data_IF_660071207867
#
_entry.id   IF_660071207867
#
_cell.length_a   1.000
_cell.length_b   1.000
_cell.length_c   1.000
_cell.angle_alpha   90.00
_cell.angle_beta   90.00
_cell.angle_gamma   90.00
#
_symmetry.space_group_name_H-M   'P 1'
#
loop_
_entity.id
_entity.type
_entity.pdbx_description
1 polymer ?
#
# COMPACT_ATOMS: atom_id res chain seq x y z
N UNK A 1 -44.73 -15.83 0.68
CA UNK A 1 -43.27 -15.33 -0.36
C UNK A 1 -43.24 -13.41 0.28
N UNK A 2 -41.83 -13.27 1.12
CA UNK A 2 -42.19 -12.58 1.54
C UNK A 2 -41.08 -11.32 0.49
N UNK A 3 -42.09 -10.51 0.16
CA UNK A 3 -42.17 -9.16 -0.78
C UNK A 3 -40.52 -8.18 -0.18
N UNK A 4 -40.04 -8.45 -1.66
CA UNK A 4 -38.17 -7.91 -1.26
C UNK A 4 -38.22 -6.64 -1.81
N UNK A 5 -39.02 -6.21 -2.24
CA UNK A 5 -39.55 -4.87 -2.82
C UNK A 5 -39.64 -3.43 -1.72
N UNK A 6 -40.12 -3.71 -0.88
CA UNK A 6 -40.07 -2.65 0.72
C UNK A 6 -38.77 -2.13 1.14
N UNK A 7 -37.93 -3.20 0.82
CA UNK A 7 -36.37 -2.97 1.60
C UNK A 7 -35.53 -1.94 0.72
N UNK A 8 -35.24 -1.87 -0.54
CA UNK A 8 -34.88 -1.27 -1.65
C UNK A 8 -35.48 0.00 -1.41
N UNK A 9 -37.07 0.31 -1.22
CA UNK A 9 -37.54 1.65 -1.61
C UNK A 9 -37.23 2.07 -0.28
N UNK A 10 -37.01 1.76 0.62
CA UNK A 10 -36.81 2.13 2.28
C UNK A 10 -35.35 2.69 2.36
N UNK A 11 -34.37 1.41 1.64
CA UNK A 11 -32.80 2.30 1.64
C UNK A 11 -33.00 3.53 0.72
N UNK A 12 -33.51 3.57 -0.64
CA UNK A 12 -33.53 4.85 -0.82
C UNK A 12 -34.50 6.21 -0.57
N UNK A 13 -35.06 6.08 0.32
CA UNK A 13 -35.90 6.83 1.32
C UNK A 13 -34.80 7.48 2.22
N UNK A 14 -33.67 6.22 2.78
CA UNK A 14 -33.17 6.67 4.13
C UNK A 14 -31.80 7.52 3.13
N UNK A 15 -31.62 6.97 2.08
CA UNK A 15 -30.32 7.62 1.29
C UNK A 15 -30.71 9.17 0.99
N UNK A 16 -32.19 9.12 0.62
CA UNK A 16 -32.77 10.56 -0.11
C UNK A 16 -32.73 11.51 0.65
N UNK A 17 -33.21 11.00 2.18
CA UNK A 17 -33.27 11.81 3.32
C UNK A 17 -31.45 12.16 4.18
N UNK A 18 -30.59 11.21 3.76
CA UNK A 18 -29.06 11.73 4.04
C UNK A 18 -28.59 12.42 3.04
N UNK A 19 -29.48 12.78 1.80
CA UNK A 19 -28.58 13.94 0.87
C UNK A 19 -28.65 15.07 1.39
N UNK A 20 -30.04 15.84 2.27
CA UNK A 20 -29.66 17.06 2.87
C UNK A 20 -28.62 17.17 4.10
N UNK A 21 -28.54 16.11 4.79
CA UNK A 21 -27.05 15.79 5.51
C UNK A 21 -25.19 15.70 4.95
N UNK A 22 -25.57 15.76 3.99
CA UNK A 22 -24.30 15.09 2.91
C UNK A 22 -24.07 16.51 2.62
N UNK A 23 -24.32 17.94 2.40
CA UNK A 23 -23.46 19.13 2.14
C UNK A 23 -22.77 19.65 3.03
N UNK A 24 -22.98 18.78 4.53
CA UNK A 24 -22.11 19.97 5.53
C UNK A 24 -20.42 18.55 5.63
N UNK A 25 -21.06 17.26 5.43
CA UNK A 25 -20.14 16.18 5.30
C UNK A 25 -18.14 16.47 4.36
N UNK A 26 -18.52 16.79 3.81
CA UNK A 26 -17.10 17.06 2.65
C UNK A 26 -16.27 17.97 3.50
N UNK A 27 -16.74 18.80 3.97
CA UNK A 27 -16.17 20.50 4.73
C UNK A 27 -15.40 19.10 6.16
N UNK A 28 -16.54 18.77 6.93
CA UNK A 28 -16.30 18.00 7.85
C UNK A 28 -15.05 16.57 7.78
N UNK A 29 -15.33 16.15 6.43
CA UNK A 29 -13.79 15.09 5.93
C UNK A 29 -12.63 16.11 5.57
N UNK A 30 -12.97 17.06 4.75
CA UNK A 30 -11.98 17.82 4.55
C UNK A 30 -11.53 18.23 5.66
N UNK A 31 -11.72 18.95 6.69
CA UNK A 31 -11.05 19.50 7.94
C UNK A 31 -10.30 18.32 8.73
N UNK A 32 -11.13 17.22 9.01
CA UNK A 32 -10.71 16.07 9.69
C UNK A 32 -9.13 15.31 8.73
N UNK A 33 -9.31 15.74 6.92
CA UNK A 33 -7.85 15.17 6.51
C UNK A 33 -6.98 16.43 6.48
N UNK A 34 -7.18 17.45 7.04
CA UNK A 34 -6.89 18.69 6.63
C UNK A 34 -5.60 18.97 8.25
N UNK A 35 -6.32 18.34 9.40
CA UNK A 35 -5.43 17.89 10.82
C UNK A 35 -4.65 17.12 11.11
N UNK A 36 -4.90 16.04 10.18
CA UNK A 36 -3.82 15.05 10.27
C UNK A 36 -3.16 15.13 8.74
N UNK A 37 -1.71 16.12 9.38
CA UNK A 37 -0.54 16.40 8.97
C UNK A 37 0.29 15.24 8.55
N UNK A 38 -0.06 14.26 7.07
CA UNK A 38 0.55 13.44 6.71
C UNK A 38 2.20 13.63 6.82
N UNK A 39 2.35 12.71 8.37
CA UNK A 39 3.88 12.69 8.33
C UNK A 39 4.86 12.18 7.22
N UNK A 40 5.03 13.03 6.34
CA UNK A 40 6.07 12.16 5.30
C UNK A 40 7.31 11.76 5.71
N UNK A 41 7.47 10.63 5.48
CA UNK A 41 8.71 9.68 5.58
C UNK A 41 9.41 10.46 5.08
N UNK A 42 10.21 10.76 5.79
CA UNK A 42 11.43 11.53 4.71
C UNK A 42 12.68 10.52 4.83
N UNK A 43 13.33 10.10 3.71
CA UNK A 43 14.02 9.22 2.89
C UNK A 43 15.48 9.95 3.31
N UNK A 44 16.60 9.26 4.58
CA UNK A 44 17.88 9.51 5.06
C UNK A 44 19.00 8.88 4.15
N UNK A 45 20.17 9.45 4.26
CA UNK A 45 21.20 8.82 2.89
C UNK A 45 21.57 7.33 3.89
N UNK A 46 21.77 6.62 2.83
CA UNK A 46 21.83 5.15 3.26
C UNK A 46 20.90 3.93 4.21
N UNK A 47 19.93 4.96 3.60
CA UNK A 47 18.78 3.90 4.18
C UNK A 47 18.43 2.92 3.75
N UNK A 48 18.38 1.59 4.57
CA UNK A 48 17.54 0.20 3.63
C UNK A 48 16.43 0.82 3.57
N UNK A 49 15.48 0.07 2.58
CA UNK A 49 14.01 -0.30 1.60
C UNK A 49 13.97 -1.62 1.92
N UNK A 50 12.70 -2.12 2.56
CA UNK A 50 12.29 -3.52 2.24
C UNK A 50 10.98 -3.85 2.04
N UNK A 51 11.14 -4.46 1.03
CA UNK A 51 9.72 -4.97 0.19
C UNK A 51 9.50 -6.85 1.26
N UNK A 52 8.99 -6.80 1.75
CA UNK A 52 7.97 -8.17 2.69
C UNK A 52 6.90 -8.35 1.97
N UNK A 53 6.77 -9.44 1.84
CA UNK A 53 5.45 -10.22 1.09
C UNK A 53 5.66 -11.27 1.11
N UNK A 54 4.13 -11.79 0.41
CA UNK A 54 4.10 -13.65 -0.43
C UNK A 54 5.12 -13.31 -2.07
N UNK A 55 3.81 -13.77 -2.88
CA UNK A 55 4.19 -14.24 -4.13
C UNK A 55 4.08 -13.27 -5.00
N UNK A 56 3.33 -12.03 -4.91
CA UNK A 56 3.18 -10.63 -5.57
C UNK A 56 4.43 -10.06 -5.80
N UNK A 57 4.83 -10.11 -4.03
CA UNK A 57 6.53 -9.31 -3.69
C UNK A 57 7.47 -10.12 -3.96
N UNK A 58 7.80 -11.66 -3.96
CA UNK A 58 8.72 -12.37 -4.15
C UNK A 58 9.16 -12.02 -6.07
N UNK A 59 8.12 -12.51 -6.59
CA UNK A 59 8.27 -11.95 -8.37
C UNK A 59 9.34 -12.92 -9.14
N UNK A 60 9.23 -13.63 -8.74
CA UNK A 60 10.18 -14.12 -9.16
C UNK A 60 11.95 -14.05 -9.05
N UNK A 61 12.35 -13.11 -7.76
CA UNK A 61 13.50 -12.56 -7.46
C UNK A 61 14.34 -14.00 -7.10
N UNK A 62 16.00 -13.68 -7.48
CA UNK A 62 16.92 -14.35 -6.91
C UNK A 62 16.97 -14.32 -5.52
N UNK A 63 16.64 -15.75 -5.12
CA UNK A 63 16.36 -15.81 -3.17
C UNK A 63 17.87 -16.15 -3.09
N UNK A 64 18.88 -16.63 -3.25
CA UNK A 64 20.42 -16.90 -3.21
C UNK A 64 20.66 -15.34 -3.32
N UNK A 65 20.42 -14.48 -4.28
CA UNK A 65 21.46 -13.46 -4.09
C UNK A 65 20.78 -12.09 -2.91
N UNK A 66 21.78 -12.05 -2.15
CA UNK A 66 21.72 -11.46 -1.21
C UNK A 66 22.11 -9.97 -1.17
N UNK A 67 22.32 -9.59 -2.64
CA UNK A 67 22.48 -8.75 -2.92
C UNK A 67 21.57 -7.53 -3.02
N UNK A 68 21.11 -6.10 -3.84
CA UNK A 68 20.26 -5.28 -3.27
C UNK A 68 20.43 -4.42 -4.69
N UNK A 69 19.05 -3.55 -5.04
CA UNK A 69 19.18 -2.59 -6.12
C UNK A 69 19.36 -3.54 -8.01
N UNK A 70 18.88 -4.70 -7.59
CA UNK A 70 19.39 -5.18 -8.72
C UNK A 70 17.93 -6.00 -9.36
N UNK A 71 17.85 -6.28 -10.55
CA UNK A 71 16.69 -6.98 -11.28
C UNK A 71 16.41 -8.04 -10.93
N UNK A 72 17.60 -8.68 -10.21
CA UNK A 72 18.03 -10.36 -10.23
C UNK A 72 17.46 -10.35 -8.54
N UNK A 73 17.57 -9.40 -7.47
CA UNK A 73 17.44 -9.48 -6.13
C UNK A 73 15.52 -8.53 -6.15
N UNK A 74 15.72 -7.94 -7.05
CA UNK A 74 14.04 -6.98 -6.88
C UNK A 74 13.00 -8.10 -7.56
N UNK A 75 13.10 -9.09 -8.50
CA UNK A 75 12.56 -9.93 -8.71
C UNK A 75 11.52 -9.01 -10.63
N UNK A 76 10.36 -9.89 -10.96
CA UNK A 76 9.91 -9.04 -12.11
C UNK A 76 8.67 -8.06 -11.91
N UNK A 77 8.29 -8.27 -10.70
CA UNK A 77 7.05 -7.62 -10.27
C UNK A 77 7.28 -5.84 -9.68
N UNK A 78 6.23 -5.41 -9.10
CA UNK A 78 6.23 -4.09 -8.27
C UNK A 78 7.53 -4.20 -7.67
N UNK A 79 8.35 -4.59 -6.78
CA UNK A 79 9.21 -4.17 -5.85
C UNK A 79 10.48 -3.38 -7.02
N UNK A 80 10.91 -4.25 -8.41
CA UNK A 80 11.82 -3.67 -9.11
C UNK A 80 11.48 -2.15 -9.42
N UNK A 81 9.90 -1.58 -9.90
CA UNK A 81 9.53 -0.67 -10.89
C UNK A 81 9.53 0.27 -9.65
N UNK A 82 9.22 0.09 -8.43
CA UNK A 82 9.34 0.72 -6.99
C UNK A 82 10.61 1.18 -6.94
N UNK A 83 10.95 0.34 -6.66
CA UNK A 83 13.05 0.14 -6.51
C UNK A 83 13.30 1.23 -7.24
N UNK A 84 13.35 1.04 -9.03
CA UNK A 84 13.70 1.73 -9.79
C UNK A 84 13.37 3.28 -9.91
N UNK A 85 12.30 3.88 -9.77
CA UNK A 85 11.43 4.83 -9.15
C UNK A 85 12.04 5.70 -7.81
N UNK A 86 12.68 5.01 -6.85
CA UNK A 86 12.99 5.32 -5.55
C UNK A 86 14.45 5.34 -5.79
N UNK A 87 15.50 4.81 -6.67
CA UNK A 87 16.63 5.09 -6.77
C UNK A 87 17.12 6.22 -7.82
N UNK A 88 16.12 6.71 -9.09
CA UNK A 88 16.26 7.01 -9.91
C UNK A 88 15.52 8.45 -9.01
N UNK A 89 14.26 8.94 -8.35
CA UNK A 89 13.96 10.21 -7.97
C UNK A 89 15.12 10.81 -6.61
N UNK A 90 15.66 9.93 -5.92
CA UNK A 90 16.60 10.25 -4.61
C UNK A 90 18.37 9.79 -4.98
N UNK A 91 18.54 9.71 -6.60
CA UNK A 91 19.44 8.85 -6.04
C UNK A 91 21.24 9.95 -5.36
N UNK A 92 20.97 10.83 -4.63
CA UNK A 92 22.02 10.95 -4.60
C UNK A 92 21.78 10.44 -2.20
N UNK A 93 20.81 9.92 -2.07
CA UNK A 93 20.32 9.08 -0.94
C UNK A 93 21.25 8.27 -0.98
N UNK A 94 21.84 7.17 -1.62
CA UNK A 94 22.33 5.91 -1.72
C UNK A 94 21.74 4.97 -1.10
N UNK A 95 20.36 4.71 -1.26
CA UNK A 95 19.20 3.56 -0.68
C UNK A 95 19.40 2.56 -1.28
N UNK A 96 19.65 1.36 -0.10
CA UNK A 96 19.72 0.08 -0.42
C UNK A 96 18.00 -1.01 -0.12
N UNK A 97 18.09 -1.12 -1.81
CA UNK A 97 16.52 -1.54 -1.44
C UNK A 97 16.59 -3.31 -1.47
N UNK A 98 16.04 -3.37 -1.13
CA UNK A 98 15.61 -5.83 -0.93
C UNK A 98 14.39 -5.72 -1.19
N UNK A 99 14.19 -7.03 -1.77
CA UNK A 99 13.30 -7.78 -2.05
C UNK A 99 13.19 -9.05 -0.87
N UNK A 100 12.60 -9.44 -0.04
CA UNK A 100 12.58 -10.30 0.73
C UNK A 100 11.04 -11.20 0.58
N UNK A 101 10.26 -11.13 -0.51
CA UNK A 101 8.95 -11.80 -0.34
C UNK A 101 9.35 -13.02 -0.96
N UNK A 102 8.89 -14.07 -0.12
CA UNK A 102 8.46 -15.55 -0.23
C UNK A 102 7.06 -16.20 -1.03
N UNK A 103 6.68 -16.31 -1.68
CA UNK A 103 5.90 -17.30 -2.77
C UNK A 103 4.86 -18.15 -1.62
N UNK A 104 3.46 -18.01 -1.23
CA UNK A 104 3.15 -19.12 -0.23
C UNK A 104 3.44 -19.05 1.17
N UNK A 105 4.19 -17.68 1.75
CA UNK A 105 4.19 -16.72 3.26
C UNK A 105 2.79 -16.57 3.01
N UNK A 106 2.26 -17.07 4.38
CA UNK A 106 1.16 -16.24 5.17
C UNK A 106 1.62 -14.57 6.15
N UNK A 107 0.11 -14.35 6.48
CA UNK A 107 0.71 -13.10 7.01
C UNK A 107 1.47 -13.38 8.64
N UNK A 108 1.25 -14.60 9.10
CA UNK A 108 2.16 -14.90 10.39
C UNK A 108 3.79 -15.19 9.95
N UNK A 109 3.82 -16.17 8.95
CA UNK A 109 4.94 -15.95 8.07
C UNK A 109 5.93 -15.06 8.40
N UNK A 110 4.99 -13.80 7.97
CA UNK A 110 5.84 -12.53 7.46
C UNK A 110 6.17 -11.69 8.92
N UNK A 111 5.55 -11.88 9.90
CA UNK A 111 5.37 -11.55 11.53
C UNK A 111 6.64 -12.19 11.66
N UNK A 112 6.80 -13.49 11.68
CA UNK A 112 8.02 -14.44 12.05
C UNK A 112 9.07 -13.90 11.56
N UNK A 113 9.46 -13.36 10.32
CA UNK A 113 10.57 -13.08 9.71
C UNK A 113 11.14 -11.38 10.23
N UNK A 114 9.81 -10.83 10.76
CA UNK A 114 10.03 -9.10 10.92
C UNK A 114 11.41 -8.71 11.85
#
# INVERSE_FOLDING_TARGET
MVDNNNSRRSFLKKAALGTLAAVSIPEIVSAAMAKEKIKRIALLKDQVILFQGDSITDSGRNREDAGFNTARNLGTGYPVLAGATMLNKYAGLNLKIYNKGISGNKVFQLAERW
#
